data_IF_607265737759
#
_entry.id   IF_607265737759
#
_cell.length_a   1.000
_cell.length_b   1.000
_cell.length_c   1.000
_cell.angle_alpha   90.00
_cell.angle_beta   90.00
_cell.angle_gamma   90.00
#
_symmetry.space_group_name_H-M   'P 1'
#
loop_
_entity.id
_entity.type
_entity.pdbx_description
1 polymer ?
#
# COMPACT_ATOMS: atom_id res chain seq x y z
N UNK A 1 -32.70 -9.90 -16.38
CA UNK A 1 -31.37 -10.30 -15.94
C UNK A 1 -30.53 -9.54 -14.80
N UNK A 2 -30.88 -9.56 -13.79
CA UNK A 2 -29.48 -8.76 -12.72
C UNK A 2 -28.31 -9.10 -12.68
N UNK A 3 -26.94 -8.56 -13.12
CA UNK A 3 -26.12 -9.59 -13.20
C UNK A 3 -25.39 -9.14 -11.86
N UNK A 4 -25.35 -10.35 -11.11
CA UNK A 4 -24.58 -9.96 -9.37
C UNK A 4 -23.31 -9.44 -9.75
N UNK A 5 -22.91 -8.35 -9.45
CA UNK A 5 -21.45 -8.30 -10.01
C UNK A 5 -21.06 -8.35 -8.30
N UNK A 6 -20.76 -9.99 -8.27
CA UNK A 6 -19.75 -10.37 -7.11
C UNK A 6 -19.10 -9.30 -6.33
N UNK A 7 -19.30 -9.08 -5.30
CA UNK A 7 -18.77 -8.13 -3.83
C UNK A 7 -16.76 -8.62 -4.02
N UNK A 8 -16.43 -7.38 -4.42
CA UNK A 8 -14.76 -7.34 -4.17
C UNK A 8 -14.23 -7.41 -3.00
N UNK A 9 -13.82 -8.79 -2.63
CA UNK A 9 -13.17 -8.68 -1.54
C UNK A 9 -12.01 -7.79 -1.11
N UNK A 10 -11.90 -7.51 0.41
CA UNK A 10 -10.84 -6.39 0.59
C UNK A 10 -9.24 -6.92 0.04
N UNK A 11 -9.65 -7.81 0.53
CA UNK A 11 -8.12 -9.06 -0.03
C UNK A 11 -8.04 -8.65 -1.62
N UNK A 12 -8.75 -8.56 -2.40
CA UNK A 12 -8.75 -8.67 -3.79
C UNK A 12 -8.05 -7.51 -4.47
N UNK A 13 -8.33 -6.26 -3.18
CA UNK A 13 -7.18 -4.56 -3.18
C UNK A 13 -6.02 -4.90 -3.67
N UNK A 14 -5.22 -6.03 -3.15
CA UNK A 14 -3.99 -6.05 -2.98
C UNK A 14 -3.23 -6.61 -4.52
N UNK A 15 -4.17 -7.69 -4.66
CA UNK A 15 -4.14 -8.74 -6.14
C UNK A 15 -4.24 -7.68 -7.47
N UNK A 16 -5.58 -6.90 -7.30
CA UNK A 16 -5.90 -5.88 -8.45
C UNK A 16 -4.22 -4.22 -8.34
N UNK A 17 -4.09 -4.12 -7.06
CA UNK A 17 -3.32 -3.20 -7.17
C UNK A 17 -1.92 -3.73 -7.18
N UNK A 18 -1.37 -5.09 -7.25
CA UNK A 18 -0.20 -5.61 -7.55
C UNK A 18 -0.05 -5.80 -9.31
N UNK A 19 -1.08 -5.80 -9.91
CA UNK A 19 -1.47 -6.32 -11.47
C UNK A 19 -1.79 -5.27 -11.95
N UNK A 20 -2.64 -4.55 -11.68
CA UNK A 20 -2.98 -3.29 -12.42
C UNK A 20 -2.83 -1.24 -11.48
N UNK A 21 -1.89 -1.58 -10.37
CA UNK A 21 -1.68 -0.20 -10.44
C UNK A 21 -2.27 0.16 -8.79
N UNK A 22 -1.93 1.17 -9.09
CA UNK A 22 -2.86 2.08 -7.49
C UNK A 22 -3.96 2.50 -7.72
N UNK A 23 -4.65 3.38 -9.35
CA UNK A 23 -5.75 3.55 -9.06
C UNK A 23 -6.59 2.65 -9.20
N UNK A 24 -6.21 1.16 -10.03
CA UNK A 24 -7.49 -0.07 -9.80
C UNK A 24 -7.56 0.05 -8.64
N UNK A 25 -6.54 -0.53 -7.58
CA UNK A 25 -7.00 -1.13 -6.49
C UNK A 25 -7.34 -0.04 -5.87
N UNK A 26 -7.36 1.53 -5.93
CA UNK A 26 -8.01 2.27 -5.29
C UNK A 26 -9.39 2.13 -5.32
N UNK A 27 -10.27 2.07 -6.71
CA UNK A 27 -11.25 2.09 -7.16
C UNK A 27 -12.16 0.68 -6.61
N UNK A 28 -11.15 -0.80 -6.48
CA UNK A 28 -11.84 -1.78 -5.72
C UNK A 28 -11.76 -1.58 -4.56
N UNK A 29 -11.10 -0.94 -3.53
CA UNK A 29 -11.08 -0.44 -1.98
C UNK A 29 -12.83 -0.14 -2.24
N UNK A 30 -12.58 1.28 -2.64
CA UNK A 30 -14.13 2.00 -2.90
C UNK A 30 -14.99 1.48 -3.15
N UNK A 31 -15.55 0.51 -4.02
CA UNK A 31 -15.96 -0.84 -4.26
C UNK A 31 -16.50 -1.43 -2.97
N UNK A 32 -15.70 -2.14 -2.75
CA UNK A 32 -15.71 -3.16 -1.71
C UNK A 32 -16.12 -2.74 -0.38
N UNK A 33 -15.90 -1.28 0.10
CA UNK A 33 -15.97 -0.61 1.25
C UNK A 33 -17.45 -0.04 1.42
N UNK A 34 -18.11 0.43 0.06
CA UNK A 34 -18.91 1.44 -0.06
C UNK A 34 -18.81 2.75 0.02
N UNK A 35 -17.55 2.89 0.09
CA UNK A 35 -17.07 4.41 0.07
C UNK A 35 -17.76 4.92 -1.17
N UNK A 36 -18.67 6.07 -0.79
CA UNK A 36 -18.89 6.87 -1.76
C UNK A 36 -17.96 7.81 -1.74
N UNK A 37 -18.23 8.92 -3.14
CA UNK A 37 -17.54 9.68 -2.88
C UNK A 37 -15.85 10.27 -2.01
N UNK A 38 -14.68 9.83 -2.34
CA UNK A 38 -13.70 10.20 -1.50
C UNK A 38 -14.07 10.53 0.36
N UNK A 39 -13.02 9.85 0.78
CA UNK A 39 -12.79 9.92 2.27
C UNK A 39 -11.91 11.16 2.61
N UNK A 40 -11.81 11.86 2.95
CA UNK A 40 -10.65 12.57 3.30
C UNK A 40 -9.93 12.23 5.01
N UNK A 41 -9.09 12.72 4.92
CA UNK A 41 -8.59 12.26 6.51
C UNK A 41 -8.72 13.41 7.09
N UNK A 42 -8.16 13.33 8.18
CA UNK A 42 -8.46 14.61 9.53
C UNK A 42 -7.63 15.72 9.29
N UNK A 43 -8.50 16.92 8.50
CA UNK A 43 -7.72 17.64 8.55
C UNK A 43 -8.19 18.34 7.06
N UNK A 44 -9.21 17.41 6.73
CA UNK A 44 -9.64 18.18 5.32
C UNK A 44 -8.54 18.00 3.38
N UNK A 45 -7.73 17.42 4.00
CA UNK A 45 -7.06 17.06 2.62
C UNK A 45 -7.11 15.44 2.48
N UNK A 46 -7.78 15.80 1.22
CA UNK A 46 -7.45 14.41 0.49
C UNK A 46 -6.54 13.93 -0.56
N UNK A 47 -6.09 13.16 -0.52
CA UNK A 47 -5.00 12.40 -1.67
C UNK A 47 -5.84 11.71 -2.30
N UNK A 48 -5.60 12.24 -3.39
CA UNK A 48 -6.32 11.33 -5.39
C UNK A 48 -5.27 11.02 -5.47
N UNK A 49 -5.42 9.75 -6.23
CA UNK A 49 -4.48 9.51 -7.13
C UNK A 49 -4.09 10.52 -8.43
N UNK A 50 -3.38 10.61 -9.29
CA UNK A 50 -3.08 11.59 -10.14
C UNK A 50 -4.55 10.99 -11.47
N UNK A 51 -5.29 12.37 -11.84
CA UNK A 51 -5.95 13.04 -12.71
C UNK A 51 -7.86 12.79 -12.06
N UNK A 52 -7.98 12.93 -10.26
CA UNK A 52 -8.85 12.53 -9.49
C UNK A 52 -8.66 13.83 -8.85
N UNK A 53 -10.05 14.50 -8.73
CA UNK A 53 -10.45 15.93 -8.03
C UNK A 53 -10.91 15.66 -6.63
N UNK A 54 -10.23 16.69 -5.36
CA UNK A 54 -10.48 16.07 -4.14
C UNK A 54 -11.79 16.74 -4.09
N UNK A 55 -12.98 16.73 -3.56
CA UNK A 55 -14.22 16.83 -3.09
C UNK A 55 -14.35 17.18 -1.54
N UNK A 56 -14.45 18.54 -1.34
CA UNK A 56 -14.51 19.17 0.40
C UNK A 56 -15.80 18.44 0.62
N UNK A 57 -16.08 17.46 1.62
CA UNK A 57 -17.11 17.37 2.46
C UNK A 57 -17.52 16.07 2.78
N UNK A 58 -16.82 15.22 3.46
CA UNK A 58 -17.21 13.55 4.03
C UNK A 58 -16.86 14.04 5.66
N UNK A 59 -18.17 13.48 6.07
CA UNK A 59 -18.33 12.55 7.70
C UNK A 59 -17.75 12.13 8.14
N UNK A 60 -16.69 12.52 9.59
CA UNK A 60 -15.82 11.53 10.19
C UNK A 60 -15.62 10.20 9.95
N UNK A 61 -16.98 9.65 9.57
CA UNK A 61 -16.88 7.96 9.48
C UNK A 61 -16.31 7.48 8.40
N UNK A 62 -14.95 6.84 8.78
CA UNK A 62 -14.67 5.40 7.77
C UNK A 62 -15.66 4.30 7.66
N UNK A 63 -15.91 3.69 6.47
CA UNK A 63 -16.79 2.70 6.31
C UNK A 63 -16.07 1.36 7.07
N UNK A 64 -17.32 0.79 7.50
CA UNK A 64 -16.30 -0.71 8.20
C UNK A 64 -14.74 -1.16 6.99
N UNK A 65 -13.87 -1.90 7.65
CA UNK A 65 -13.19 -2.30 6.55
C UNK A 65 -12.17 -1.63 6.07
N UNK A 66 -12.22 -0.42 5.81
CA UNK A 66 -11.70 0.57 4.92
C UNK A 66 -10.40 0.46 5.63
N UNK A 67 -9.73 0.56 6.51
CA UNK A 67 -8.19 0.84 7.56
C UNK A 67 -7.67 -0.97 6.90
N UNK A 68 -8.12 -1.66 7.11
CA UNK A 68 -7.99 -2.78 6.60
C UNK A 68 -7.59 -3.14 4.88
N UNK A 69 -8.55 -2.59 4.20
CA UNK A 69 -8.68 -2.71 2.66
C UNK A 69 -7.60 -1.72 2.32
N UNK A 70 -7.54 -0.96 2.59
CA UNK A 70 -5.88 -0.14 2.73
C UNK A 70 -5.19 -0.74 2.84
N UNK A 71 -4.52 -1.05 3.86
CA UNK A 71 -3.52 -1.97 4.21
C UNK A 71 -3.39 -2.90 3.10
N UNK A 72 -4.29 -3.53 2.41
CA UNK A 72 -4.16 -5.06 1.31
C UNK A 72 -3.93 -4.01 0.08
N UNK A 73 -4.17 -2.67 -0.11
CA UNK A 73 -4.22 -2.32 -1.30
C UNK A 73 -2.25 -2.12 -1.38
N UNK A 74 -2.20 -1.18 -0.09
CA UNK A 74 -0.75 -0.68 -0.41
C UNK A 74 0.27 -1.44 -0.38
N UNK A 75 -0.24 -3.10 0.68
CA UNK A 75 0.60 -4.27 0.40
C UNK A 75 0.88 -4.42 -1.19
N UNK A 76 -0.33 -4.46 -1.99
CA UNK A 76 -0.37 -5.10 -3.39
C UNK A 76 0.53 -3.39 -4.06
N UNK A 77 0.77 -2.24 -4.09
CA UNK A 77 1.68 -1.55 -4.42
C UNK A 77 2.95 -1.88 -3.96
N UNK A 78 3.12 -2.66 -2.97
CA UNK A 78 4.74 -2.87 -2.55
C UNK A 78 5.11 -3.84 -3.33
N UNK A 79 4.38 -4.98 -2.80
CA UNK A 79 4.83 -6.27 -4.10
C UNK A 79 4.89 -5.78 -5.86
N UNK A 80 4.29 -4.77 -6.09
CA UNK A 80 4.58 -4.48 -7.59
C UNK A 80 5.94 -4.12 -7.72
N UNK A 81 6.45 -2.39 -6.58
CA UNK A 81 7.48 -2.20 -6.24
C UNK A 81 8.59 -3.30 -6.53
N UNK A 82 8.48 -4.36 -5.48
CA UNK A 82 9.13 -5.52 -5.57
C UNK A 82 9.07 -6.22 -6.95
N UNK A 83 8.25 -6.31 -7.33
CA UNK A 83 8.14 -7.22 -8.87
C UNK A 83 9.37 -6.17 -10.16
N UNK A 84 8.88 -4.56 -10.08
CA UNK A 84 9.77 -3.82 -10.69
C UNK A 84 11.31 -3.72 -10.24
N UNK A 85 11.62 -3.63 -9.28
CA UNK A 85 12.69 -4.12 -8.88
C UNK A 85 13.53 -5.53 -9.27
N UNK A 86 13.19 -6.36 -9.37
CA UNK A 86 13.39 -7.88 -9.35
C UNK A 86 13.56 -7.62 -11.42
N UNK A 87 12.53 -7.32 -11.92
CA UNK A 87 12.60 -7.04 -13.53
C UNK A 87 13.69 -6.47 -13.74
N UNK A 88 14.00 -5.02 -13.44
CA UNK A 88 15.03 -4.53 -13.43
C UNK A 88 16.85 -4.61 -13.16
N UNK A 89 16.61 -5.76 -12.01
CA UNK A 89 17.99 -6.50 -11.95
C UNK A 89 18.55 -7.57 -12.48
N UNK A 90 17.35 -8.37 -13.12
CA UNK A 90 17.51 -9.33 -13.95
C UNK A 90 17.90 -8.73 -14.84
N UNK A 91 17.42 -7.49 -15.99
CA UNK A 91 18.16 -6.71 -16.99
C UNK A 91 19.62 -6.72 -16.68
N UNK A 92 20.09 -6.54 -16.09
CA UNK A 92 21.39 -5.58 -15.42
C UNK A 92 22.65 -7.04 -14.91
N UNK A 93 23.61 -6.60 -15.35
CA UNK A 93 25.10 -7.11 -15.29
C UNK A 93 26.04 -6.39 -14.70
N UNK A 94 26.64 -6.67 -13.75
CA UNK A 94 28.37 -6.02 -13.38
C UNK A 94 29.40 -7.44 -13.83
N UNK A 95 30.43 -7.15 -14.30
CA UNK A 95 31.23 -7.90 -14.34
C UNK A 95 30.81 -9.05 -14.89
N UNK A 96 29.97 -9.23 -15.74
CA UNK A 96 29.53 -9.88 -16.86
C UNK A 96 28.42 -10.91 -16.04
N UNK A 97 27.85 -10.86 -14.53
CA UNK A 97 26.91 -11.32 -13.59
C UNK A 97 25.90 -10.67 -13.59
N UNK A 98 24.60 -11.24 -13.77
CA UNK A 98 23.35 -10.47 -13.72
C UNK A 98 23.02 -10.27 -11.59
N UNK A 99 22.52 -8.81 -11.89
CA UNK A 99 22.72 -8.02 -10.49
C UNK A 99 21.79 -9.33 -9.40
N UNK A 100 20.91 -9.34 -10.04
CA UNK A 100 20.06 -10.61 -9.40
C UNK A 100 20.48 -11.37 -9.00
N UNK A 101 21.58 -12.21 -9.39
CA UNK A 101 22.68 -13.40 -9.15
C UNK A 101 23.46 -12.93 -7.87
N UNK A 102 23.46 -11.21 -7.41
CA UNK A 102 24.64 -10.96 -6.29
C UNK A 102 24.11 -11.25 -5.43
N UNK A 103 24.85 -12.02 -4.11
CA UNK A 103 24.12 -12.23 -2.73
C UNK A 103 23.29 -11.72 -2.33
N UNK A 104 24.22 -10.04 -1.51
CA UNK A 104 23.27 -8.95 -1.15
C UNK A 104 22.56 -8.80 -1.67
N UNK A 105 21.94 -8.66 -2.92
CA UNK A 105 20.48 -8.74 -4.08
C UNK A 105 19.86 -9.24 -3.44
N UNK A 106 20.16 -10.80 -3.46
CA UNK A 106 19.65 -12.04 -3.18
C UNK A 106 18.77 -12.07 -1.62
N UNK A 107 19.86 -11.67 -0.54
CA UNK A 107 19.55 -11.54 0.91
C UNK A 107 17.96 -10.23 0.57
N UNK A 108 18.26 -8.77 -0.07
CA UNK A 108 17.49 -7.73 0.08
C UNK A 108 16.24 -8.17 -0.63
N UNK A 109 15.99 -9.16 -1.29
CA UNK A 109 15.25 -9.52 -2.27
C UNK A 109 13.85 -10.27 -1.28
N UNK A 110 15.08 -11.04 -0.33
CA UNK A 110 14.23 -12.22 0.50
C UNK A 110 14.08 -11.56 1.68
N UNK A 111 14.41 -11.03 2.27
CA UNK A 111 14.30 -9.84 2.97
C UNK A 111 12.82 -8.66 3.00
N UNK A 112 12.70 -8.01 1.94
CA UNK A 112 11.66 -7.65 1.57
C UNK A 112 10.02 -8.46 1.51
N UNK A 113 10.15 -9.76 0.68
CA UNK A 113 9.52 -10.83 0.66
C UNK A 113 8.90 -11.42 1.70
N UNK A 114 9.68 -11.36 2.45
CA UNK A 114 9.86 -11.91 3.85
C UNK A 114 8.30 -10.85 5.12
N UNK A 115 9.22 -9.80 4.77
CA UNK A 115 8.78 -8.52 5.12
C UNK A 115 6.64 -8.14 4.76
N UNK A 116 7.07 -8.67 3.46
CA UNK A 116 5.60 -8.50 2.87
C UNK A 116 4.40 -9.59 3.13
N UNK A 117 5.71 -10.95 3.22
CA UNK A 117 4.63 -12.17 3.53
C UNK A 117 3.95 -11.98 5.06
N UNK A 118 4.70 -11.62 6.00
CA UNK A 118 4.63 -11.17 7.58
C UNK A 118 3.32 -10.25 7.72
N UNK A 119 3.69 -9.73 6.84
CA UNK A 119 1.81 -8.49 6.57
C UNK A 119 0.75 -9.61 6.32
N UNK A 120 1.04 -10.22 5.44
CA UNK A 120 -0.03 -11.00 4.21
C UNK A 120 -0.56 -11.80 5.59
N UNK A 121 0.33 -12.75 6.57
CA UNK A 121 -0.13 -13.76 7.23
C UNK A 121 -1.00 -12.73 8.72
N UNK A 122 -0.88 -11.41 9.27
CA UNK A 122 -1.61 -11.04 9.76
C UNK A 122 -2.62 -10.46 9.08
N UNK A 123 -2.87 -9.95 8.10
CA UNK A 123 -4.27 -9.55 7.51
C UNK A 123 -4.52 -10.82 7.64
N UNK A 124 -4.43 -12.04 6.89
CA UNK A 124 -4.82 -13.56 6.19
C UNK A 124 -5.59 -13.66 8.02
N UNK A 125 -5.28 -13.50 8.93
CA UNK A 125 -5.50 -14.03 10.00
C UNK A 125 -6.98 -13.19 11.07
N UNK A 126 -6.65 -11.62 10.76
CA UNK A 126 -7.70 -10.82 11.17
C UNK A 126 -8.80 -11.17 10.31
N UNK A 127 -8.74 -11.02 9.12
CA UNK A 127 -10.06 -11.39 8.00
C UNK A 127 -10.66 -12.88 8.43
N UNK A 128 -10.10 -13.98 8.95
CA UNK A 128 -10.47 -15.07 9.11
C UNK A 128 -10.89 -14.89 10.28
N UNK A 129 -10.73 -14.62 11.66
CA UNK A 129 -11.01 -14.53 12.74
C UNK A 129 -12.20 -13.34 12.48
N UNK A 130 -12.28 -12.38 11.82
CA UNK A 130 -13.77 -11.18 11.75
C UNK A 130 -13.17 -10.25 12.34
N UNK A 131 -12.11 -10.32 12.84
CA UNK A 131 -11.34 -9.15 13.32
C UNK A 131 -11.08 -7.83 12.82
N UNK A 132 -11.54 -6.63 13.71
CA UNK A 132 -11.13 -5.21 12.88
C UNK A 132 -9.29 -4.83 13.61
N UNK A 133 -8.67 -4.82 12.13
CA UNK A 133 -7.63 -3.85 12.53
C UNK A 133 -7.15 -2.70 13.26
N UNK A 134 -7.04 -3.18 14.47
CA UNK A 134 -6.42 -2.11 15.35
C UNK A 134 -5.58 -0.67 15.35
N UNK A 135 -5.88 0.99 15.45
CA UNK A 135 -4.92 1.41 15.01
C UNK A 135 -3.44 1.35 15.30
N UNK A 136 -3.05 1.24 16.31
CA UNK A 136 -1.62 0.57 16.54
C UNK A 136 -1.35 -0.54 15.54
N UNK A 137 -1.66 -1.45 15.42
CA UNK A 137 -1.50 -2.38 14.74
C UNK A 137 -1.39 -1.64 13.03
N UNK A 138 -2.19 -1.23 12.71
CA UNK A 138 -2.57 -0.90 11.36
C UNK A 138 -1.35 0.23 11.10
N UNK A 139 -0.90 1.31 12.32
CA UNK A 139 0.34 1.93 12.39
C UNK A 139 1.82 1.41 11.80
N UNK A 140 1.62 0.35 12.57
CA UNK A 140 2.53 -0.77 12.32
C UNK A 140 2.75 -1.39 10.89
N UNK A 141 1.70 -2.16 11.14
CA UNK A 141 1.99 -2.69 9.40
C UNK A 141 2.30 -1.68 8.31
N UNK A 142 1.40 -0.53 7.97
CA UNK A 142 1.71 0.93 7.44
C UNK A 142 3.45 1.02 7.32
N UNK A 143 3.76 1.29 8.41
CA UNK A 143 5.12 1.42 8.43
C UNK A 143 6.28 0.68 7.83
N UNK A 144 6.15 -0.88 8.36
CA UNK A 144 6.17 -1.98 7.64
C UNK A 144 6.44 -2.11 6.32
N UNK A 145 5.28 -1.85 5.51
CA UNK A 145 5.15 -1.44 3.64
C UNK A 145 5.61 -0.40 3.54
N UNK A 146 6.34 0.97 4.33
CA UNK A 146 6.91 2.01 3.90
C UNK A 146 8.33 1.93 3.76
N UNK A 147 8.56 0.97 5.07
CA UNK A 147 9.89 0.85 5.32
C UNK A 147 10.46 -0.38 4.01
N UNK A 148 9.76 -1.79 3.18
CA UNK A 148 9.70 -2.85 2.54
C UNK A 148 10.08 -1.84 1.05
N UNK A 149 9.08 -0.60 0.69
CA UNK A 149 8.97 -0.21 -0.46
C UNK A 149 10.05 0.97 -0.79
N UNK A 150 11.33 1.52 0.86
CA UNK A 150 12.32 2.07 0.35
C UNK A 150 13.32 1.19 0.31
N UNK A 151 13.13 0.08 0.56
CA UNK A 151 14.33 -1.13 0.63
C UNK A 151 14.43 -1.59 -1.08
N UNK A 152 12.49 -1.95 -1.70
CA UNK A 152 12.69 -2.17 -3.13
C UNK A 152 13.05 -1.00 -3.90
N UNK A 153 12.75 0.47 -3.51
CA UNK A 153 13.37 1.71 -4.19
C UNK A 153 14.55 1.37 -4.84
N UNK A 154 15.70 1.51 -3.37
CA UNK A 154 17.21 1.10 -3.29
C UNK A 154 17.46 0.21 -4.18
N UNK A 155 17.01 -0.82 -4.54
CA UNK A 155 17.46 -1.76 -5.59
C UNK A 155 17.18 -1.37 -7.50
N UNK A 156 16.40 -0.47 -6.74
CA UNK A 156 15.88 0.54 -8.54
C UNK A 156 17.33 1.63 -8.68
N UNK A 157 17.64 1.49 -7.96
CA UNK A 157 18.80 2.78 -7.99
C UNK A 157 18.07 3.86 -8.26
N UNK A 158 18.79 4.98 -8.97
CA UNK A 158 18.35 6.07 -9.14
C UNK A 158 17.34 6.38 -9.97
N UNK A 159 16.87 5.27 -11.08
CA UNK A 159 15.28 5.16 -11.73
C UNK A 159 14.48 5.15 -10.55
N UNK A 160 14.60 4.28 -9.29
CA UNK A 160 13.18 4.48 -8.12
C UNK A 160 13.09 5.70 -7.49
N UNK A 161 13.84 6.37 -7.89
CA UNK A 161 13.74 7.91 -7.10
C UNK A 161 12.70 8.71 -8.61
N UNK A 162 12.49 8.71 -9.03
CA UNK A 162 11.68 9.65 -10.29
C UNK A 162 10.20 9.86 -9.99
N UNK A 163 10.12 11.08 -10.22
CA UNK A 163 8.53 10.88 -9.43
C UNK A 163 7.43 10.79 -10.48
N UNK A 164 7.61 10.82 -11.73
CA UNK A 164 6.75 9.80 -12.73
C UNK A 164 7.47 8.43 -12.86
N UNK A 165 7.85 7.27 -12.06
CA UNK A 165 8.16 6.14 -11.47
C UNK A 165 7.60 5.04 -10.59
N UNK A 166 8.45 4.42 -10.17
CA UNK A 166 8.24 3.37 -8.97
C UNK A 166 7.97 4.50 -7.66
N UNK A 167 8.99 5.81 -8.18
CA UNK A 167 9.21 7.02 -6.67
C UNK A 167 7.70 7.17 -6.22
N UNK A 168 7.70 8.03 -7.70
CA UNK A 168 6.29 8.50 -7.32
C UNK A 168 5.28 7.78 -6.71
N UNK A 169 4.40 6.46 -7.26
CA UNK A 169 3.56 5.71 -6.65
C UNK A 169 3.93 5.04 -5.63
N UNK A 170 5.02 4.67 -4.84
CA UNK A 170 5.56 4.69 -3.30
C UNK A 170 5.36 5.67 -2.25
N UNK A 171 5.36 7.16 -2.88
CA UNK A 171 5.00 8.17 -2.17
C UNK A 171 3.12 8.52 -2.25
N UNK A 172 2.92 8.48 -3.43
CA UNK A 172 1.28 8.43 -3.34
C UNK A 172 0.57 7.39 -2.12
N UNK A 173 1.51 6.00 -2.32
CA UNK A 173 0.72 5.03 -0.98
C UNK A 173 1.29 5.39 0.02
N UNK A 174 2.55 6.04 0.47
CA UNK A 174 2.69 6.62 1.78
C UNK A 174 2.00 7.34 2.07
N UNK A 175 1.62 8.44 0.99
CA UNK A 175 0.91 9.61 1.71
C UNK A 175 -0.86 8.91 1.92
N UNK A 176 -0.98 8.21 0.76
CA UNK A 176 -2.57 7.38 1.43
C UNK A 176 -2.43 6.99 2.68
N UNK A 177 -1.43 5.87 3.49
CA UNK A 177 -1.63 5.60 5.09
C UNK A 177 -1.31 7.34 6.08
N UNK A 178 -0.75 8.47 5.47
CA UNK A 178 -0.67 8.87 6.33
C UNK A 178 -2.22 10.49 5.93
N UNK A 179 -2.66 10.38 5.48
CA UNK A 179 -4.31 11.02 5.66
C UNK A 179 -5.13 10.84 5.68
N UNK A 180 -5.28 8.59 5.56
CA UNK A 180 -6.21 8.04 6.49
C UNK A 180 -5.97 7.31 7.16
N UNK A 181 -4.78 7.18 8.48
CA UNK A 181 -4.62 6.74 9.65
C UNK A 181 -3.93 8.06 10.63
N UNK A 182 -3.61 9.12 10.61
CA UNK A 182 -3.32 10.59 11.27
C UNK A 182 -4.53 10.93 12.08
N UNK A 183 -4.51 9.77 13.13
CA UNK A 183 -6.05 10.12 13.92
C UNK A 183 -5.79 9.86 15.04
N UNK A 184 -4.42 9.22 15.39
CA UNK A 184 -3.96 8.37 16.47
C UNK A 184 -2.98 8.76 17.38
N UNK A 185 -1.91 9.46 17.02
CA UNK A 185 -0.72 10.16 17.49
C UNK A 185 -0.77 11.46 18.65
N UNK A 186 -2.29 12.72 18.37
CA UNK A 186 -2.06 13.68 18.78
C UNK A 186 -2.35 14.22 20.50
N UNK A 187 -2.57 13.02 21.07
CA UNK A 187 -3.44 13.31 22.43
C UNK A 187 -2.62 13.55 23.64
N UNK A 188 -0.63 12.31 23.26
CA UNK A 188 0.04 11.88 24.18
C UNK A 188 1.41 12.79 24.93
N UNK A 189 1.35 13.94 24.74
CA UNK A 189 2.04 15.23 24.78
C UNK A 189 1.77 16.33 25.44
N UNK A 190 0.59 16.61 25.72
CA UNK A 190 -0.27 17.72 26.18
C UNK A 190 -0.85 17.60 27.68
N UNK A 191 -0.08 16.33 28.73
CA UNK A 191 0.10 16.64 29.77
C UNK A 191 1.29 16.09 30.80
N UNK A 192 2.37 17.26 30.94
CA UNK A 192 3.18 17.32 31.64
C UNK A 192 3.58 19.02 31.79
#
# INVERSE_FOLDING_TARGET
>A
MVTVVAAVALADCRAIARRDGLDAGWQALVTATGAGELLFGPGGHGLCPPGWQPQRGGTDSRPAGWVLGLTWLRLGVSQWLLDQARTYLAGRTSGGVPLIQQQLVQGSLAEAVTEQQGVVAVLDALESAGDELSPSLAAHLHRQITDTDRMSLRLLGAGGFLSDGPGGIAHLSELLADAHLDGVDHDDHRSG
#
